data_IF_078749650265
#
_entry.id   IF_078749650265
#
_cell.length_a   1.000
_cell.length_b   1.000
_cell.length_c   1.000
_cell.angle_alpha   90.00
_cell.angle_beta   90.00
_cell.angle_gamma   90.00
#
_symmetry.space_group_name_H-M   'P 1'
#
loop_
_entity.id
_entity.type
_entity.pdbx_description
1 polymer ?
#
# COMPACT_ATOMS: atom_id res chain seq x y z
N UNK A 1 -13.07 -2.77 14.95
CA UNK A 1 -11.68 -2.89 14.26
C UNK A 1 -11.04 -1.66 13.28
N UNK A 2 -9.85 -1.56 13.71
CA UNK A 2 -8.99 -0.17 12.78
C UNK A 2 -9.41 -0.92 11.45
N UNK A 3 -9.26 -0.29 10.47
CA UNK A 3 -9.50 -1.07 9.24
C UNK A 3 -7.69 -0.21 8.76
N UNK A 4 -7.26 -1.42 7.80
CA UNK A 4 -6.38 -1.16 7.26
C UNK A 4 -5.35 0.34 7.09
N UNK A 5 -5.97 1.32 6.67
CA UNK A 5 -5.88 2.27 6.53
C UNK A 5 -6.22 3.27 7.65
N UNK A 6 -6.65 3.03 8.67
CA UNK A 6 -6.11 3.81 10.28
C UNK A 6 -4.60 3.07 10.25
N UNK A 7 -4.70 2.00 10.12
CA UNK A 7 -2.93 1.54 10.95
C UNK A 7 -2.21 2.61 9.57
N UNK A 8 -2.13 2.42 8.86
CA UNK A 8 -1.45 2.97 7.82
C UNK A 8 -0.96 4.49 8.27
N UNK A 9 -2.46 5.38 8.41
CA UNK A 9 -2.20 6.64 9.10
C UNK A 9 -1.56 6.78 10.55
N UNK A 10 -1.85 6.06 11.10
CA UNK A 10 -1.09 5.95 12.27
C UNK A 10 0.59 5.42 12.33
N UNK A 11 0.81 4.66 10.93
CA UNK A 11 2.44 4.15 11.10
C UNK A 11 2.89 5.76 10.04
N UNK A 12 1.84 6.49 9.13
CA UNK A 12 2.80 7.44 8.49
C UNK A 12 3.39 8.58 10.06
N UNK A 13 2.44 8.98 11.04
CA UNK A 13 2.45 10.22 11.59
C UNK A 13 3.58 9.63 12.91
N UNK A 14 3.44 8.31 13.23
CA UNK A 14 4.66 7.68 14.40
C UNK A 14 5.57 6.47 13.66
N UNK A 15 6.22 6.63 12.06
CA UNK A 15 7.04 5.10 12.14
C UNK A 15 7.42 4.54 12.88
N UNK A 16 8.45 5.09 13.83
CA UNK A 16 9.46 4.51 14.63
C UNK A 16 8.70 3.80 15.70
N UNK A 17 7.51 4.16 16.15
CA UNK A 17 6.35 3.63 17.34
C UNK A 17 5.99 2.48 17.03
N UNK A 18 5.90 1.48 15.64
CA UNK A 18 5.06 0.51 15.02
C UNK A 18 5.94 -0.10 14.46
N UNK A 19 6.82 0.59 13.67
CA UNK A 19 8.35 -0.28 13.03
C UNK A 19 9.45 -0.54 13.63
N UNK A 20 9.57 0.24 14.31
CA UNK A 20 10.98 0.65 15.45
C UNK A 20 12.20 1.32 15.05
N UNK A 21 12.11 1.73 13.77
CA UNK A 21 12.64 2.44 12.42
C UNK A 21 12.00 3.25 11.67
N UNK A 22 12.28 4.28 11.03
CA UNK A 22 11.34 4.31 9.58
C UNK A 22 12.10 3.70 8.63
N UNK A 23 11.12 2.81 7.82
CA UNK A 23 12.17 1.56 6.99
C UNK A 23 10.83 0.98 6.43
N UNK A 24 10.82 1.07 5.20
CA UNK A 24 10.17 0.76 4.12
C UNK A 24 9.70 -0.93 4.04
N UNK A 25 10.94 -1.59 4.31
CA UNK A 25 11.05 -3.15 4.63
C UNK A 25 10.42 -3.74 5.80
N UNK A 26 10.83 -2.73 6.80
CA UNK A 26 9.90 -3.04 8.39
C UNK A 26 8.40 -2.81 7.95
N UNK A 27 7.71 -1.74 7.06
CA UNK A 27 6.73 -1.54 6.93
C UNK A 27 5.84 -3.14 5.99
N UNK A 28 6.84 -3.23 5.05
CA UNK A 28 6.50 -4.51 4.21
C UNK A 28 6.51 -6.00 5.37
N UNK A 29 7.16 -5.77 6.18
CA UNK A 29 7.07 -7.10 7.17
C UNK A 29 5.77 -6.94 7.87
N UNK A 30 5.43 -6.21 8.48
CA UNK A 30 4.71 -5.26 9.35
C UNK A 30 3.17 -5.96 8.44
N UNK A 31 3.21 -5.32 7.45
CA UNK A 31 1.87 -5.48 6.43
C UNK A 31 1.73 -6.99 6.18
N UNK A 32 2.85 -7.69 6.16
CA UNK A 32 2.74 -8.86 5.71
C UNK A 32 1.99 -9.83 7.29
N UNK A 33 3.02 -9.26 8.09
CA UNK A 33 1.83 -9.96 9.40
C UNK A 33 0.50 -9.84 9.52
N UNK A 34 0.49 -8.38 9.32
CA UNK A 34 -1.46 -8.53 9.52
C UNK A 34 -1.57 -8.75 8.30
N UNK A 35 -1.39 -9.45 7.79
CA UNK A 35 -2.28 -10.16 6.69
C UNK A 35 -2.13 -12.13 6.92
N UNK A 36 -1.45 -12.22 7.54
CA UNK A 36 -1.03 -13.40 7.93
C UNK A 36 -2.35 -13.66 9.46
N UNK A 37 -1.85 -12.47 10.68
CA UNK A 37 -3.08 -12.71 11.55
C UNK A 37 -4.59 -12.51 11.44
N UNK A 38 -4.96 -11.72 9.89
CA UNK A 38 -6.14 -11.71 9.76
C UNK A 38 -6.68 -12.96 8.96
N UNK A 39 -5.78 -13.72 8.69
CA UNK A 39 -5.79 -14.84 7.99
C UNK A 39 -6.44 -16.20 8.90
N UNK A 40 -5.38 -16.33 10.09
CA UNK A 40 -4.69 -17.11 10.99
C UNK A 40 -6.47 -16.93 12.04
N UNK A 41 -7.05 -15.61 12.47
CA UNK A 41 -8.42 -15.28 12.80
C UNK A 41 -9.49 -15.51 12.29
N UNK A 42 -9.60 -15.88 10.91
CA UNK A 42 -10.58 -15.90 10.40
C UNK A 42 -11.66 -15.23 9.57
N UNK A 43 -10.55 -13.65 9.66
CA UNK A 43 -11.57 -12.48 9.12
C UNK A 43 -11.58 -12.36 8.10
N UNK A 44 -12.87 -12.69 7.36
CA UNK A 44 -12.97 -12.63 6.14
C UNK A 44 -12.53 -11.55 5.15
N UNK A 45 -11.88 -11.92 4.09
CA UNK A 45 -11.20 -11.28 2.97
C UNK A 45 -12.46 -10.32 2.22
N UNK A 46 -13.46 -10.47 2.83
CA UNK A 46 -14.87 -8.90 2.32
C UNK A 46 -14.44 -7.55 2.69
N UNK A 47 -12.94 -7.40 3.73
CA UNK A 47 -12.98 -6.21 3.82
C UNK A 47 -12.07 -5.48 2.84
N UNK A 48 -11.95 -4.64 1.96
CA UNK A 48 -11.22 -4.34 1.21
C UNK A 48 -10.21 -3.73 1.47
N UNK A 49 -9.13 -4.53 1.29
CA UNK A 49 -7.39 -4.34 1.22
C UNK A 49 -7.67 -2.90 0.73
N UNK A 50 -6.68 -1.67 1.36
CA UNK A 50 -6.40 -0.86 0.39
C UNK A 50 -5.11 -0.40 -0.55
N UNK A 51 -4.53 -2.05 -0.18
CA UNK A 51 -3.42 -2.27 -1.10
C UNK A 51 -3.29 -3.44 -2.30
N UNK A 52 -4.78 -3.97 -2.27
CA UNK A 52 -5.11 -4.73 -3.32
C UNK A 52 -4.56 -3.83 -5.20
N UNK A 53 -3.96 -4.85 -5.54
CA UNK A 53 -3.52 -4.29 -6.82
C UNK A 53 -2.14 -3.00 -6.94
N UNK A 54 -1.68 -2.90 -5.52
CA UNK A 54 -0.66 -2.13 -5.35
C UNK A 54 0.68 -2.46 -6.35
N UNK A 55 1.10 -3.35 -6.30
CA UNK A 55 1.73 -4.19 -6.30
C UNK A 55 2.24 -4.03 -7.79
N UNK A 56 1.22 -4.25 -8.77
CA UNK A 56 0.72 -3.85 -10.19
C UNK A 56 0.80 -2.84 -10.42
N UNK A 57 0.68 -1.85 -9.85
CA UNK A 57 0.44 -0.25 -9.99
C UNK A 57 2.11 0.32 -10.03
N UNK A 58 2.67 -0.38 -8.56
CA UNK A 58 3.94 0.37 -8.50
C UNK A 58 4.97 -0.18 -9.71
N UNK A 59 4.67 -1.54 -10.38
CA UNK A 59 5.60 -2.16 -11.15
C UNK A 59 5.17 -1.49 -12.32
N UNK A 60 4.02 -1.01 -13.03
CA UNK A 60 3.61 -0.05 -13.71
C UNK A 60 4.39 1.04 -14.42
N UNK A 61 4.32 1.48 -12.85
CA UNK A 61 4.33 3.44 -12.69
C UNK A 61 5.85 3.23 -13.27
N UNK A 62 6.82 2.48 -12.14
CA UNK A 62 7.93 2.36 -12.25
C UNK A 62 8.66 1.68 -13.74
N UNK A 63 7.96 0.94 -14.30
CA UNK A 63 8.33 0.13 -15.91
C UNK A 63 8.94 -0.85 -15.13
N UNK A 64 8.49 -1.65 -14.49
CA UNK A 64 9.42 -2.72 -13.47
C UNK A 64 8.57 -4.00 -14.18
N UNK A 65 9.57 -4.95 -14.85
CA UNK A 65 8.82 -6.27 -15.16
C UNK A 65 9.14 -7.47 -14.44
N UNK A 66 10.02 -7.16 -13.68
CA UNK A 66 10.46 -8.27 -12.52
C UNK A 66 9.77 -8.35 -11.40
N UNK A 67 9.63 -10.00 -10.56
CA UNK A 67 9.02 -9.76 -9.36
C UNK A 67 9.48 -9.46 -8.16
N UNK A 68 10.75 -8.02 -8.54
CA UNK A 68 10.49 -7.45 -7.00
C UNK A 68 9.74 -6.85 -6.17
N UNK A 69 9.52 -7.27 -4.80
CA UNK A 69 8.06 -6.33 -4.23
C UNK A 69 8.33 -4.99 -4.47
N UNK A 70 7.14 -4.29 -4.28
CA UNK A 70 6.75 -3.16 -4.58
C UNK A 70 7.93 -2.20 -3.45
N UNK A 71 7.68 -2.90 -2.26
CA UNK A 71 9.04 -2.34 -0.90
C UNK A 71 10.68 -1.80 -1.89
N UNK A 72 10.84 -3.00 -2.37
CA UNK A 72 12.47 -3.03 -2.78
C UNK A 72 12.59 -2.36 -4.36
N UNK A 73 10.79 -1.96 -5.07
CA UNK A 73 11.40 -1.24 -5.99
C UNK A 73 11.12 0.12 -5.52
N UNK A 74 10.56 0.80 -4.69
CA UNK A 74 10.45 2.21 -3.57
C UNK A 74 11.89 2.22 -3.36
N UNK A 75 12.36 1.41 -2.84
CA UNK A 75 13.86 1.43 -2.13
C UNK A 75 14.66 1.74 -3.10
N UNK A 76 14.90 0.96 -4.56
CA UNK A 76 15.86 1.29 -4.98
C UNK A 76 15.96 2.70 -5.40
N UNK A 77 14.27 2.98 -6.16
CA UNK A 77 14.44 4.92 -6.51
C UNK A 77 14.67 5.77 -5.45
N UNK A 78 14.84 5.26 -3.80
CA UNK A 78 15.05 6.16 -2.98
C UNK A 78 16.15 6.68 -2.41
N UNK A 79 16.98 7.47 -1.85
CA UNK A 79 18.28 7.65 -1.25
C UNK A 79 18.31 6.66 0.22
N UNK A 80 17.73 5.96 1.05
CA UNK A 80 17.64 5.53 1.97
C UNK A 80 16.30 4.75 2.35
N UNK A 81 16.21 3.85 3.70
CA UNK A 81 14.76 3.13 4.00
C UNK A 81 13.91 4.68 4.33
N UNK A 82 14.31 5.33 4.56
CA UNK A 82 12.72 6.49 5.42
C UNK A 82 12.37 6.98 4.46
N UNK A 83 13.59 7.75 3.69
CA UNK A 83 13.26 8.59 2.48
C UNK A 83 12.22 7.63 1.59
N UNK A 84 12.69 6.11 1.36
CA UNK A 84 11.45 4.91 0.74
C UNK A 84 10.56 5.52 1.49
N UNK A 85 10.20 5.00 2.70
CA UNK A 85 8.87 5.14 3.47
C UNK A 85 8.19 6.19 3.30
N UNK A 86 8.52 7.57 3.41
CA UNK A 86 7.64 8.89 3.22
C UNK A 86 7.22 8.31 1.82
N UNK A 87 8.29 8.10 0.86
CA UNK A 87 7.90 8.00 -0.99
C UNK A 87 6.67 7.10 -0.76
N UNK A 88 6.28 5.91 -0.20
CA UNK A 88 5.62 4.97 -0.10
C UNK A 88 4.01 5.45 0.27
N UNK A 89 4.11 6.47 1.41
CA UNK A 89 3.34 7.12 1.64
C UNK A 89 2.71 8.08 0.69
N UNK A 90 3.04 8.57 -0.28
CA UNK A 90 2.78 9.44 -0.96
C UNK A 90 2.71 8.82 -2.67
N UNK A 91 3.24 7.82 -3.03
CA UNK A 91 2.74 6.69 -3.65
C UNK A 91 1.04 5.98 -3.51
N UNK A 92 1.15 5.54 -2.38
CA UNK A 92 -0.41 5.29 -1.87
C UNK A 92 -1.31 6.19 -1.49
N UNK A 93 -1.15 7.34 -1.44
CA UNK A 93 -2.23 8.50 -1.32
C UNK A 93 -2.50 8.37 -2.86
N UNK A 94 -1.56 8.87 -3.59
CA UNK A 94 -1.79 8.35 -5.23
C UNK A 94 -2.18 7.29 -6.09
N UNK A 95 -2.17 6.67 -5.63
CA UNK A 95 -2.83 5.00 -6.11
C UNK A 95 -4.55 5.13 -5.58
N UNK A 96 -4.88 5.70 -4.38
CA UNK A 96 -6.20 5.72 -3.76
C UNK A 96 -6.65 6.57 -4.72
N UNK A 97 -6.61 8.04 -5.31
CA UNK A 97 -7.11 8.71 -5.82
C UNK A 97 -7.28 8.62 -7.23
N UNK A 98 -6.44 7.58 -7.95
CA UNK A 98 -6.95 6.99 -9.06
C UNK A 98 -8.14 6.01 -9.37
N UNK A 99 -8.39 5.90 -7.64
CA UNK A 99 -9.41 4.45 -7.81
C UNK A 99 -10.59 5.06 -7.39
N UNK A 100 -10.40 6.75 -7.43
CA UNK A 100 -11.82 7.60 -6.87
C UNK A 100 -12.08 7.72 -8.14
N UNK A 101 -11.03 8.21 -8.99
CA UNK A 101 -11.27 8.97 -10.47
C UNK A 101 -11.82 7.57 -11.36
N UNK A 102 -11.64 7.21 -11.30
CA UNK A 102 -11.99 5.34 -11.95
C UNK A 102 -13.98 5.54 -11.83
N UNK A 103 -13.84 5.63 -11.09
CA UNK A 103 -15.10 5.57 -10.11
C UNK A 103 -16.47 6.32 -11.01
N UNK A 104 -16.21 7.44 -11.02
CA UNK A 104 -16.88 8.37 -11.72
C UNK A 104 -17.26 8.56 -13.09
N UNK A 105 -16.37 7.54 -13.68
CA UNK A 105 -16.30 6.96 -15.49
C UNK A 105 -17.15 6.00 -15.44
N UNK A 106 -17.80 5.45 -14.58
CA UNK A 106 -18.64 4.08 -14.89
C UNK A 106 -20.22 4.17 -14.99
N UNK A 107 -20.82 5.57 -14.78
CA UNK A 107 -22.30 5.66 -14.81
C UNK A 107 -22.32 6.26 -15.64
N UNK A 108 -21.72 6.28 -17.18
CA UNK A 108 -22.10 6.89 -18.10
C UNK A 108 -22.01 5.54 -19.45
N UNK A 109 -21.90 4.16 -19.26
CA UNK A 109 -21.87 3.15 -19.94
C UNK A 109 -22.94 2.29 -19.70
N UNK A 110 -24.26 2.83 -19.24
CA UNK A 110 -25.47 2.08 -19.60
C UNK A 110 -27.10 2.81 -19.97
N UNK A 111 -26.88 3.03 -20.69
CA UNK A 111 -28.01 4.10 -22.02
C UNK A 111 -27.35 3.99 -23.56
N UNK A 112 -27.87 2.59 -23.95
CA UNK A 112 -28.50 2.53 -24.76
C UNK A 112 -29.12 1.51 -25.46
#
# INVERSE_FOLDING_TARGET
>A
MDYLGDVLEKIKKKPAVYLGRPSIVCLQAFLSGYNVAQYQLGVPLTAENPLDGFQEWIQQKFGIESSQSWANIILFFSQDERDALDRFFELFEEFQQRGRSSASNREYTQVK
#
